data_IF_860679898663
#
_entry.id   IF_860679898663
#
_cell.length_a   1.000
_cell.length_b   1.000
_cell.length_c   1.000
_cell.angle_alpha   90.00
_cell.angle_beta   90.00
_cell.angle_gamma   90.00
#
_symmetry.space_group_name_H-M   'P 1'
#
loop_
_entity.id
_entity.type
_entity.pdbx_description
1 polymer ?
#
# COMPACT_ATOMS: atom_id res chain seq x y z
N UNK A 1 -21.94 -10.10 -5.61
CA UNK A 1 -20.84 -9.83 -5.41
C UNK A 1 -20.10 -9.09 -6.82
N UNK A 2 -20.07 -9.57 -7.61
CA UNK A 2 -19.86 -8.78 -9.07
C UNK A 2 -20.64 -7.31 -8.93
N UNK A 3 -21.44 -7.04 -8.98
CA UNK A 3 -22.72 -6.03 -8.70
C UNK A 3 -21.79 -4.99 -7.76
N UNK A 4 -21.41 -5.82 -6.76
CA UNK A 4 -20.67 -4.82 -5.48
C UNK A 4 -19.16 -4.20 -5.79
N UNK A 5 -18.67 -4.95 -6.21
CA UNK A 5 -17.35 -4.71 -6.97
C UNK A 5 -17.52 -3.79 -7.90
N UNK A 6 -18.57 -3.95 -9.09
CA UNK A 6 -18.58 -2.85 -9.88
C UNK A 6 -19.23 -0.87 -9.44
N UNK A 7 -19.94 -1.95 -8.51
CA UNK A 7 -20.42 -0.05 -8.06
C UNK A 7 -19.26 0.45 -6.79
N UNK A 8 -18.29 -0.46 -6.14
CA UNK A 8 -17.33 0.40 -5.24
C UNK A 8 -16.17 0.70 -6.85
N UNK A 9 -16.06 0.04 -7.89
CA UNK A 9 -15.10 1.00 -8.58
C UNK A 9 -15.45 2.06 -9.27
N UNK A 10 -16.85 2.21 -9.78
CA UNK A 10 -17.54 3.31 -10.45
C UNK A 10 -17.26 4.59 -9.26
N UNK A 11 -17.37 4.08 -7.95
CA UNK A 11 -17.16 5.47 -7.16
C UNK A 11 -15.88 5.62 -7.16
N UNK A 12 -14.97 5.06 -7.04
CA UNK A 12 -13.88 5.11 -6.47
C UNK A 12 -13.06 5.80 -7.80
N UNK A 13 -13.39 5.07 -8.65
CA UNK A 13 -12.17 5.58 -9.86
C UNK A 13 -12.22 7.40 -10.25
N UNK A 14 -13.98 7.58 -10.08
CA UNK A 14 -13.87 9.23 -10.51
C UNK A 14 -12.98 9.87 -9.24
N UNK A 15 -13.51 9.99 -8.26
CA UNK A 15 -12.91 10.17 -7.12
C UNK A 15 -11.59 10.28 -6.87
N UNK A 16 -10.47 9.44 -7.60
CA UNK A 16 -9.36 8.97 -7.76
C UNK A 16 -8.80 10.00 -9.20
N UNK A 17 -9.50 10.04 -9.79
CA UNK A 17 -9.49 10.49 -11.00
C UNK A 17 -9.51 12.32 -11.01
N UNK A 18 -10.47 12.54 -10.29
CA UNK A 18 -11.02 14.06 -9.79
C UNK A 18 -9.73 14.51 -8.85
N UNK A 19 -8.93 13.71 -8.24
CA UNK A 19 -8.06 14.18 -7.38
C UNK A 19 -6.37 14.13 -7.72
N UNK A 20 -6.45 13.38 -9.10
CA UNK A 20 -5.14 13.74 -9.60
C UNK A 20 -5.68 15.09 -10.83
N UNK A 21 -6.67 15.17 -11.22
CA UNK A 21 -7.14 16.30 -12.16
C UNK A 21 -6.99 17.67 -11.82
N UNK A 22 -7.76 17.55 -10.41
CA UNK A 22 -7.32 19.38 -10.12
C UNK A 22 -6.05 18.88 -9.08
N UNK A 23 -5.47 18.69 -8.56
CA UNK A 23 -4.08 18.52 -7.90
C UNK A 23 -4.62 19.68 -6.46
N UNK A 24 -3.69 20.66 -5.92
CA UNK A 24 -3.35 21.22 -5.38
C UNK A 24 -3.99 20.61 -3.90
N UNK A 25 -5.60 20.65 -3.08
CA UNK A 25 -5.83 20.60 -2.21
C UNK A 25 -6.72 19.43 -1.92
N UNK A 26 -7.37 19.25 -3.24
CA UNK A 26 -7.84 17.41 -3.94
C UNK A 26 -6.89 16.63 -3.23
N UNK A 27 -5.38 16.77 -4.00
CA UNK A 27 -4.63 15.57 -4.27
C UNK A 27 -4.04 15.70 -2.73
N UNK A 28 -3.88 16.58 -1.99
CA UNK A 28 -3.16 16.76 -0.52
C UNK A 28 -4.68 15.73 0.20
N UNK A 29 -5.69 16.01 0.34
CA UNK A 29 -6.67 15.38 0.64
C UNK A 29 -6.28 13.76 0.52
N UNK A 30 -6.18 13.73 -0.83
CA UNK A 30 -6.39 12.59 -1.11
C UNK A 30 -5.09 11.59 -0.47
N UNK A 31 -3.71 12.05 -0.53
CA UNK A 31 -2.83 11.64 -0.09
C UNK A 31 -2.65 11.53 1.36
N UNK A 32 -3.33 12.43 2.22
CA UNK A 32 -3.72 12.07 3.26
C UNK A 32 -4.64 10.77 3.73
N UNK A 33 -6.21 10.84 3.27
CA UNK A 33 -6.81 10.22 3.79
C UNK A 33 -6.24 8.28 2.90
N UNK A 34 -5.76 8.31 1.55
CA UNK A 34 -5.53 7.06 1.50
C UNK A 34 -4.43 6.83 2.44
N UNK A 35 -3.12 7.63 2.14
CA UNK A 35 -2.10 7.02 3.29
C UNK A 35 -2.55 6.76 4.56
N UNK A 36 -3.34 7.74 5.41
CA UNK A 36 -3.98 7.06 6.75
C UNK A 36 -5.03 5.62 6.72
N UNK A 37 -5.66 5.72 5.56
CA UNK A 37 -6.43 4.25 5.89
C UNK A 37 -5.45 3.23 5.68
N UNK A 38 -4.24 3.18 4.26
CA UNK A 38 -3.16 2.23 4.28
C UNK A 38 -2.87 1.47 5.39
N UNK A 39 -1.79 2.88 6.24
CA UNK A 39 -1.53 2.90 7.38
C UNK A 39 -2.30 1.65 8.45
N UNK A 40 -3.65 2.40 8.55
CA UNK A 40 -4.59 1.94 9.63
C UNK A 40 -4.87 0.00 9.67
N UNK A 41 -5.26 0.12 7.80
CA UNK A 41 -5.51 -1.40 7.39
C UNK A 41 -4.05 -1.92 7.85
N UNK A 42 -2.72 -1.66 7.30
CA UNK A 42 -1.33 -2.32 7.68
C UNK A 42 -1.18 -2.87 8.97
N UNK A 43 -1.57 -1.78 10.04
CA UNK A 43 -1.60 -1.90 11.11
C UNK A 43 -2.64 -3.14 11.96
N UNK A 44 -3.80 -2.97 11.26
CA UNK A 44 -4.74 -4.31 11.65
C UNK A 44 -4.12 -5.83 11.07
N UNK A 45 -3.66 -5.77 10.00
CA UNK A 45 -3.20 -6.54 9.61
C UNK A 45 -2.19 -7.57 10.32
N UNK A 46 -1.28 -6.67 10.71
CA UNK A 46 0.26 -6.87 11.40
C UNK A 46 -0.44 -7.22 12.60
N UNK A 47 -1.75 -6.50 13.50
CA UNK A 47 -2.09 -6.51 14.55
C UNK A 47 -3.16 -8.16 14.88
N UNK A 48 -3.09 -8.98 13.39
CA UNK A 48 -3.55 -10.03 13.34
C UNK A 48 -3.10 -10.54 13.15
N UNK A 49 -1.31 -10.99 12.85
CA UNK A 49 -0.46 -11.84 13.15
C UNK A 49 0.21 -11.32 14.76
N UNK A 50 -0.35 -11.11 15.90
CA UNK A 50 0.26 -10.28 16.88
C UNK A 50 0.87 -10.08 17.47
N UNK A 51 1.17 -8.97 16.25
CA UNK A 51 2.11 -7.70 16.33
C UNK A 51 1.84 -6.40 16.39
N UNK A 52 1.72 -5.91 17.53
CA UNK A 52 0.89 -4.48 18.01
C UNK A 52 1.90 -2.93 17.35
N UNK A 53 1.01 -2.72 16.16
CA UNK A 53 1.78 -1.24 16.22
C UNK A 53 1.02 -0.19 16.48
N UNK A 54 1.87 0.85 17.24
CA UNK A 54 0.97 1.92 18.17
C UNK A 54 0.72 3.07 17.48
N UNK A 55 -0.73 3.37 17.50
CA UNK A 55 -1.08 4.27 17.02
C UNK A 55 -0.58 5.63 16.27
N UNK A 56 0.53 6.21 16.63
CA UNK A 56 1.50 7.44 15.90
C UNK A 56 1.90 6.71 14.40
N UNK A 57 1.82 5.74 14.56
CA UNK A 57 2.18 4.91 13.11
C UNK A 57 1.20 5.76 11.97
N UNK A 58 0.49 5.96 12.24
CA UNK A 58 -0.36 6.26 11.25
C UNK A 58 -0.16 7.59 11.09
N UNK A 59 -0.16 8.97 11.77
CA UNK A 59 0.72 10.23 11.53
C UNK A 59 1.83 10.06 11.02
N UNK A 60 2.36 9.53 11.73
CA UNK A 60 4.29 9.24 10.81
C UNK A 60 4.06 8.85 9.47
N UNK A 61 3.20 8.10 9.13
CA UNK A 61 3.49 7.40 7.49
C UNK A 61 2.27 8.94 6.66
N UNK A 62 1.33 9.02 7.31
CA UNK A 62 0.64 10.96 6.56
C UNK A 62 1.85 11.87 6.33
N UNK A 63 2.56 12.38 7.84
CA UNK A 63 3.43 13.13 7.44
C UNK A 63 4.69 12.96 6.13
N UNK A 64 5.29 11.75 6.34
CA UNK A 64 6.11 11.19 5.16
C UNK A 64 5.35 11.49 4.34
N UNK A 65 4.20 10.68 3.69
CA UNK A 65 3.25 10.88 2.45
C UNK A 65 3.48 12.69 2.13
N UNK A 66 3.15 13.56 3.22
CA UNK A 66 2.61 14.80 2.81
C UNK A 66 4.54 15.67 2.60
N UNK A 67 5.28 15.03 2.67
CA UNK A 67 6.45 15.26 2.61
C UNK A 67 6.95 15.55 1.03
N UNK A 68 6.69 14.08 0.60
CA UNK A 68 6.69 14.08 -1.12
C UNK A 68 5.51 15.16 -1.61
N UNK A 69 4.58 15.68 -1.52
CA UNK A 69 3.75 16.43 -1.70
C UNK A 69 4.75 18.18 -2.22
N UNK A 70 5.45 18.05 -0.97
CA UNK A 70 6.68 19.59 -0.86
C UNK A 70 7.18 19.47 -2.77
N UNK A 71 7.02 18.73 -3.32
CA UNK A 71 7.79 18.45 -4.50
C UNK A 71 9.45 18.37 -4.35
N UNK A 72 9.98 18.17 -3.22
CA UNK A 72 11.50 18.18 -2.98
C UNK A 72 11.89 16.87 -2.64
N UNK A 73 12.90 16.17 -2.95
CA UNK A 73 13.20 14.72 -2.73
C UNK A 73 13.89 15.03 -1.54
N UNK A 74 14.62 16.11 -1.28
CA UNK A 74 15.17 16.13 0.36
C UNK A 74 14.13 16.01 0.88
N UNK A 75 12.92 16.37 1.63
CA UNK A 75 11.52 16.61 2.21
C UNK A 75 11.49 15.21 2.34
N UNK A 76 11.28 14.35 1.23
CA UNK A 76 10.71 12.84 1.61
C UNK A 76 11.91 12.47 2.48
N UNK A 77 12.88 12.49 1.79
CA UNK A 77 14.06 11.22 2.34
C UNK A 77 14.60 11.94 3.62
N UNK A 78 14.58 13.19 3.73
CA UNK A 78 14.55 13.68 5.83
C UNK A 78 13.31 13.14 6.76
N UNK A 79 12.23 12.90 5.57
CA UNK A 79 10.90 12.48 6.92
C UNK A 79 11.04 11.17 6.83
N UNK A 80 11.80 10.14 5.79
CA UNK A 80 11.79 8.99 5.87
C UNK A 80 13.09 8.45 6.78
N UNK A 81 14.11 8.78 6.54
CA UNK A 81 14.93 8.76 7.73
C UNK A 81 14.95 9.19 9.15
N UNK A 82 13.94 10.58 9.34
CA UNK A 82 13.71 11.32 10.57
C UNK A 82 12.50 10.47 11.17
N UNK A 83 11.66 9.93 10.29
CA UNK A 83 10.50 8.74 10.86
C UNK A 83 11.14 7.29 11.12
N UNK A 84 11.76 6.76 10.25
CA UNK A 84 12.36 5.48 10.66
C UNK A 84 13.04 5.59 12.28
N UNK A 85 13.79 6.68 12.58
CA UNK A 85 14.60 7.05 13.51
C UNK A 85 13.46 7.18 15.12
N UNK A 86 12.87 7.67 14.38
CA UNK A 86 11.61 8.29 15.41
C UNK A 86 10.85 6.39 15.88
N UNK A 87 10.70 6.52 15.07
CA UNK A 87 10.14 4.42 14.91
C UNK A 87 11.22 4.19 15.87
N UNK A 88 12.98 3.33 15.39
CA UNK A 88 12.99 2.87 16.36
C UNK A 88 13.60 3.22 17.70
N UNK A 89 13.66 4.90 18.10
CA UNK A 89 14.27 5.25 19.39
C UNK A 89 12.72 5.03 20.22
N UNK A 90 11.42 4.94 19.40
CA UNK A 90 10.04 4.42 20.52
C UNK A 90 10.09 2.69 20.48
N UNK A 91 10.72 2.18 19.94
CA UNK A 91 10.07 1.06 19.79
C UNK A 91 11.64 0.39 20.69
N UNK A 92 12.43 1.12 21.37
CA UNK A 92 13.67 0.46 21.95
C UNK A 92 13.17 -0.47 22.88
N UNK A 93 11.75 -0.67 23.73
CA UNK A 93 11.46 -1.36 24.50
C UNK A 93 10.02 -2.60 23.67
N UNK A 94 9.91 -2.14 22.60
CA UNK A 94 8.86 -3.21 22.06
C UNK A 94 10.19 -3.83 21.24
N UNK A 95 8.93 -5.64 20.89
CA UNK A 95 9.81 -6.74 20.07
C UNK A 95 10.21 -6.06 18.52
N UNK A 96 11.66 -6.73 18.49
CA UNK A 96 12.06 -6.65 17.40
C UNK A 96 11.57 -6.95 15.60
N UNK A 97 10.10 -7.21 16.25
CA UNK A 97 9.11 -7.38 14.92
C UNK A 97 8.32 -6.67 14.65
N UNK A 98 7.78 -5.90 15.75
CA UNK A 98 7.04 -4.52 15.95
C UNK A 98 8.05 -3.47 15.40
N UNK A 99 9.24 -3.23 15.69
CA UNK A 99 10.32 -2.26 14.90
C UNK A 99 10.67 -2.63 13.76
N UNK A 100 10.39 -4.01 12.93
CA UNK A 100 10.84 -4.33 11.42
C UNK A 100 9.22 -3.83 10.97
N UNK A 101 8.21 -4.48 11.37
CA UNK A 101 7.16 -4.05 10.32
C UNK A 101 6.65 -2.78 10.77
N UNK A 102 7.03 -1.53 11.84
CA UNK A 102 7.26 -0.32 11.92
C UNK A 102 7.89 0.25 10.67
N UNK A 103 9.25 -0.13 10.77
CA UNK A 103 10.02 0.44 9.46
C UNK A 103 9.76 0.27 8.57
N UNK A 104 9.17 -1.17 8.06
CA UNK A 104 9.33 -1.49 6.23
C UNK A 104 7.44 -0.93 6.15
N UNK A 105 6.77 -0.70 7.23
CA UNK A 105 5.37 -0.29 6.64
C UNK A 105 5.66 1.52 6.36
N UNK A 106 6.16 1.74 7.02
CA UNK A 106 6.75 2.94 7.15
C UNK A 106 7.35 3.53 5.53
N UNK A 107 8.13 3.09 5.28
CA UNK A 107 9.13 3.10 3.92
C UNK A 107 8.12 2.64 3.16
N UNK A 108 7.33 1.18 3.13
CA UNK A 108 6.52 1.26 2.10
C UNK A 108 5.00 2.17 1.97
N UNK A 109 3.73 2.48 2.83
CA UNK A 109 3.51 3.19 2.68
C UNK A 109 3.68 4.70 2.63
N UNK A 110 4.52 5.10 3.33
CA UNK A 110 5.15 6.82 3.64
C UNK A 110 5.66 7.13 2.29
N UNK A 111 6.92 6.26 1.91
CA UNK A 111 8.01 6.12 1.15
C UNK A 111 7.20 6.53 -0.48
N UNK A 112 6.18 4.90 -0.86
CA UNK A 112 6.06 5.03 -2.49
C UNK A 112 4.57 5.71 -2.66
N UNK A 113 3.69 6.23 -1.34
CA UNK A 113 3.03 7.55 -1.86
C UNK A 113 4.00 8.83 -2.19
N UNK A 114 4.33 9.04 -0.65
CA UNK A 114 5.67 10.25 -1.21
C UNK A 114 6.15 9.98 -2.20
N UNK A 115 6.28 9.19 -2.87
CA UNK A 115 6.93 9.41 -4.34
C UNK A 115 6.05 9.67 -5.26
N UNK A 116 5.08 9.45 -5.41
CA UNK A 116 3.55 9.26 -6.33
C UNK A 116 3.47 11.12 -5.51
N UNK A 117 3.25 11.52 -4.61
CA UNK A 117 3.41 13.51 -4.06
C UNK A 117 4.91 13.78 -4.95
N UNK A 118 5.90 13.59 -5.08
CA UNK A 118 6.76 14.24 -5.76
C UNK A 118 6.91 14.24 -7.45
N UNK A 119 6.09 12.75 -7.65
CA UNK A 119 5.88 12.71 -9.18
C UNK A 119 4.46 13.74 -9.45
N UNK A 120 3.81 14.01 -8.80
CA UNK A 120 2.63 14.95 -9.06
C UNK A 120 3.19 16.41 -9.21
N UNK A 121 4.35 16.94 -8.52
CA UNK A 121 4.74 18.09 -8.07
C UNK A 121 5.87 18.41 -9.36
N UNK A 122 5.80 17.64 -9.78
CA UNK A 122 7.03 17.46 -11.61
C UNK A 122 6.29 18.66 -12.32
N UNK A 123 6.99 19.17 -13.36
CA UNK A 123 6.10 19.69 -14.71
C UNK A 123 5.60 18.50 -15.36
N UNK A 124 3.97 18.48 -15.89
CA UNK A 124 3.18 17.54 -16.40
C UNK A 124 2.88 16.68 -15.04
N UNK A 125 3.19 16.98 -13.96
CA UNK A 125 3.06 15.63 -12.78
C UNK A 125 1.71 14.71 -12.51
N UNK A 126 0.47 15.76 -13.57
CA UNK A 126 -0.67 15.05 -13.40
C UNK A 126 -0.83 14.35 -14.89
N UNK A 127 -0.34 14.32 -15.63
CA UNK A 127 -0.39 13.43 -16.88
C UNK A 127 1.05 12.43 -16.45
N UNK A 128 1.64 11.92 -15.91
CA UNK A 128 2.71 11.33 -15.58
C UNK A 128 2.47 10.64 -14.72
N UNK A 129 1.28 11.20 -13.47
CA UNK A 129 0.44 10.59 -12.61
C UNK A 129 -0.34 9.10 -13.06
N UNK A 130 -1.34 10.07 -14.10
CA UNK A 130 -2.34 9.28 -14.66
C UNK A 130 -1.55 8.19 -15.51
N UNK A 131 -0.28 8.01 -16.22
CA UNK A 131 0.47 7.40 -16.85
C UNK A 131 0.12 6.03 -16.31
N UNK A 132 0.84 6.12 -14.81
CA UNK A 132 0.74 5.36 -13.88
C UNK A 132 -0.03 4.44 -13.54
N UNK A 133 -1.31 5.26 -13.34
CA UNK A 133 -2.65 4.59 -12.70
C UNK A 133 -3.07 4.14 -14.02
N UNK A 134 -2.94 4.08 -15.24
CA UNK A 134 -3.60 3.63 -16.46
C UNK A 134 -2.43 2.16 -16.37
N UNK A 135 -1.54 2.46 -16.29
CA UNK A 135 -0.47 1.29 -16.40
C UNK A 135 -0.65 0.23 -15.30
N UNK A 136 -1.20 0.42 -14.31
CA UNK A 136 -1.58 0.09 -13.29
C UNK A 136 -2.74 -0.71 -13.23
N UNK A 137 -3.71 0.01 -13.52
CA UNK A 137 -5.42 -0.60 -13.82
C UNK A 137 -4.89 -1.31 -15.12
N UNK A 138 -4.30 -1.25 -16.14
CA UNK A 138 -4.14 -2.10 -17.59
C UNK A 138 -3.62 -3.62 -16.74
N UNK A 139 -2.39 -3.17 -16.27
CA UNK A 139 -1.71 -4.22 -15.58
C UNK A 139 -2.55 -5.24 -14.56
N UNK A 140 -3.73 -4.85 -14.04
CA UNK A 140 -4.70 -5.81 -13.12
C UNK A 140 -5.98 -6.24 -13.93
N UNK A 141 -6.16 -5.61 -14.96
CA UNK A 141 -6.74 -6.07 -15.95
C UNK A 141 -6.41 -7.16 -16.70
N UNK A 142 -4.92 -7.03 -17.51
CA UNK A 142 -4.39 -7.54 -18.06
C UNK A 142 -3.74 -9.09 -16.76
N UNK A 143 -4.13 -8.95 -16.06
CA UNK A 143 -3.69 -10.46 -14.97
C UNK A 143 -5.13 -11.23 -14.89
N UNK A 144 -6.18 -10.19 -14.77
CA UNK A 144 -7.66 -10.90 -14.81
C UNK A 144 -7.45 -11.73 -16.10
N UNK A 145 -7.59 -10.92 -17.27
CA UNK A 145 -8.14 -11.47 -18.50
C UNK A 145 -7.11 -12.28 -19.15
N UNK A 146 -5.81 -12.23 -19.34
CA UNK A 146 -4.66 -12.62 -19.74
C UNK A 146 -4.69 -14.07 -19.00
N UNK A 147 -4.89 -14.62 -17.61
CA UNK A 147 -4.97 -15.88 -16.45
C UNK A 147 -5.26 -16.71 -17.54
N UNK A 148 -6.75 -16.76 -18.10
CA UNK A 148 -7.17 -17.50 -18.79
C UNK A 148 -6.89 -18.61 -19.89
N UNK A 149 -5.86 -18.35 -20.45
CA UNK A 149 -5.10 -19.29 -22.06
C UNK A 149 -4.04 -19.82 -21.83
N UNK A 150 -3.42 -19.77 -20.93
CA UNK A 150 -1.83 -21.00 -20.41
C UNK A 150 -1.53 -21.20 -19.00
N UNK A 151 -1.66 -22.71 -18.40
CA UNK A 151 -0.63 -23.69 -17.47
C UNK A 151 -1.59 -23.28 -16.55
N UNK A 152 -1.18 -24.59 -16.13
CA UNK A 152 -1.68 -25.12 -14.89
C UNK A 152 -0.02 -24.54 -13.71
N UNK A 153 -0.55 -23.99 -12.66
CA UNK A 153 0.25 -24.03 -11.67
C UNK A 153 0.41 -23.36 -10.62
N UNK A 154 -1.21 -24.04 -9.59
CA UNK A 154 -1.57 -22.97 -8.05
C UNK A 154 0.50 -23.30 -7.43
N UNK A 155 1.23 -22.19 -7.28
CA UNK A 155 2.19 -22.00 -5.90
C UNK A 155 1.58 -21.31 -5.31
N UNK A 156 1.11 -22.30 -3.95
CA UNK A 156 1.20 -22.17 -2.32
C UNK A 156 1.68 -23.04 -1.97
N UNK A 157 3.07 -23.12 -1.46
CA UNK A 157 3.40 -23.87 -0.56
C UNK A 157 2.09 -23.60 0.68
N UNK A 158 2.13 -24.83 1.57
CA UNK A 158 0.72 -25.00 2.11
C UNK A 158 0.72 -24.50 3.21
N UNK A 159 -0.03 -23.19 3.48
CA UNK A 159 -0.54 -23.18 5.10
C UNK A 159 -2.14 -23.15 5.32
N UNK A 160 -2.23 -24.18 6.11
CA UNK A 160 -3.28 -24.17 7.00
C UNK A 160 -4.29 -25.53 6.40
N UNK A 161 -3.97 -26.45 7.52
CA UNK A 161 -5.24 -26.91 8.40
C UNK A 161 -6.35 -27.51 7.52
N UNK A 162 -6.02 -29.03 7.86
CA UNK A 162 -7.73 -29.76 8.00
C UNK A 162 -8.19 -30.60 6.71
N UNK A 163 -7.90 -31.69 5.81
CA UNK A 163 -8.68 -32.47 5.42
C UNK A 163 -8.11 -34.01 5.95
N UNK A 164 -9.31 -34.39 6.66
CA UNK A 164 -9.49 -35.45 7.42
C UNK A 164 -9.45 -37.20 5.93
N UNK A 165 -9.25 -37.72 6.65
CA UNK A 165 -9.47 -39.41 5.95
C UNK A 165 -9.62 -39.72 4.63
N UNK A 166 -8.96 -40.79 4.24
CA UNK A 166 -9.90 -41.74 3.34
C UNK A 166 -9.14 -41.92 1.88
N UNK A 167 -8.42 -42.84 2.05
CA UNK A 167 -7.83 -44.21 0.97
C UNK A 167 -6.35 -43.25 0.64
N UNK A 168 -5.60 -44.11 0.69
CA UNK A 168 -5.07 -45.72 0.34
C UNK A 168 -4.46 -45.55 -0.71
N UNK A 169 -3.06 -46.29 -0.55
CA UNK A 169 -2.06 -47.39 -1.93
C UNK A 169 -1.17 -46.54 -2.43
N UNK A 170 -0.14 -47.22 -2.26
CA UNK A 170 1.18 -48.06 -2.55
C UNK A 170 1.75 -47.45 -4.09
N UNK A 171 2.91 -47.30 -3.89
CA UNK A 171 3.72 -47.34 -5.22
C UNK A 171 4.72 -46.66 -5.66
N UNK A 172 6.07 -47.63 -5.05
CA UNK A 172 7.35 -46.94 -5.69
C UNK A 172 8.40 -45.78 -5.21
#
# INVERSE_FOLDING_TARGET
>A
MLRQRTLSALVFAPLVIAAFYFGGMAFLAFILVVGGCCAWEYRRMVGGAGIGLKAWFIPLCMATCLAGVSGRPENLIAALIGGCLILLAISLNDDALSSVFGVTGLVYIGGLLGCLGLLRAQPDGSEWCFFVLFITWANDMGAYFGGGGGGERERAPGGGGGRSGGGGGVGV
#
